data_IF_667368702476
#
_entry.id   IF_667368702476
#
_cell.length_a   1.000
_cell.length_b   1.000
_cell.length_c   1.000
_cell.angle_alpha   90.00
_cell.angle_beta   90.00
_cell.angle_gamma   90.00
#
_symmetry.space_group_name_H-M   'P 1'
#
loop_
_entity.id
_entity.type
_entity.pdbx_description
1 polymer ?
#
# COMPACT_ATOMS: atom_id res chain seq x y z
N UNK A 1 1.87 -48.35 64.77
CA UNK A 1 2.92 -47.76 64.28
C UNK A 1 1.80 -47.45 62.81
N UNK A 2 2.01 -45.81 62.87
CA UNK A 2 2.01 -45.24 60.87
C UNK A 2 2.99 -44.59 60.69
N UNK A 3 3.65 -44.42 59.68
CA UNK A 3 4.22 -43.11 58.99
C UNK A 3 3.40 -42.46 58.01
N UNK A 4 3.41 -41.48 58.46
CA UNK A 4 3.57 -39.97 57.31
C UNK A 4 3.12 -39.89 56.41
N UNK A 5 2.49 -39.15 56.00
CA UNK A 5 1.98 -38.63 54.82
C UNK A 5 2.72 -37.09 54.83
N UNK A 6 3.62 -36.55 54.01
CA UNK A 6 3.84 -35.33 53.94
C UNK A 6 3.67 -34.63 52.41
N UNK A 7 3.22 -33.85 52.60
CA UNK A 7 2.93 -32.34 51.80
C UNK A 7 3.23 -32.55 50.50
N UNK A 8 2.70 -33.06 49.56
CA UNK A 8 2.95 -32.23 48.10
C UNK A 8 1.91 -31.43 47.05
N UNK A 9 1.77 -30.62 48.22
CA UNK A 9 0.56 -29.10 47.69
C UNK A 9 1.25 -28.24 47.41
N UNK A 10 2.71 -27.47 46.82
CA UNK A 10 2.99 -26.48 46.61
C UNK A 10 3.91 -26.08 45.91
N UNK A 11 3.52 -26.80 44.98
CA UNK A 11 4.62 -26.16 43.57
C UNK A 11 4.06 -26.59 41.84
N UNK A 12 2.74 -26.24 42.12
CA UNK A 12 1.97 -26.07 40.70
C UNK A 12 1.20 -24.23 40.82
N UNK A 13 2.19 -23.44 41.04
CA UNK A 13 1.69 -21.54 41.01
C UNK A 13 2.73 -20.83 40.89
N UNK A 14 3.37 -21.65 39.78
CA UNK A 14 4.56 -20.08 39.34
C UNK A 14 4.44 -20.28 38.18
N UNK A 15 4.10 -20.56 37.27
CA UNK A 15 4.22 -20.20 35.82
C UNK A 15 2.90 -20.30 34.99
N UNK A 16 1.85 -19.31 34.73
CA UNK A 16 2.13 -18.67 33.55
C UNK A 16 2.26 -17.30 33.65
N UNK A 17 3.12 -16.30 33.73
CA UNK A 17 2.93 -14.67 33.84
C UNK A 17 3.70 -14.30 33.16
N UNK A 18 4.86 -14.67 32.43
CA UNK A 18 5.66 -14.33 31.01
C UNK A 18 5.84 -14.72 29.85
N UNK A 19 4.47 -15.14 29.25
CA UNK A 19 4.50 -15.29 27.89
C UNK A 19 3.16 -14.36 27.00
N UNK A 20 2.37 -13.27 28.22
CA UNK A 20 1.67 -12.17 27.60
C UNK A 20 2.00 -11.18 27.20
N UNK A 21 3.61 -11.12 27.14
CA UNK A 21 4.33 -9.54 26.65
C UNK A 21 4.98 -9.27 25.65
N UNK A 22 4.83 -10.80 24.32
CA UNK A 22 5.96 -11.33 23.49
C UNK A 22 4.78 -11.15 22.10
N UNK A 23 3.88 -10.56 22.10
CA UNK A 23 2.92 -10.49 21.09
C UNK A 23 2.37 -9.06 20.73
N UNK A 24 2.90 -8.17 20.75
CA UNK A 24 2.64 -6.43 20.44
C UNK A 24 4.34 -6.08 20.03
N UNK A 25 4.76 -6.36 19.43
CA UNK A 25 5.63 -5.65 18.86
C UNK A 25 5.87 -5.93 16.92
N UNK A 26 4.98 -6.82 16.45
CA UNK A 26 5.72 -7.21 15.64
C UNK A 26 4.79 -6.24 13.99
N UNK A 27 4.29 -5.26 14.17
CA UNK A 27 3.90 -5.31 13.10
C UNK A 27 4.22 -3.39 12.79
N UNK A 28 5.47 -2.93 13.97
CA UNK A 28 5.98 -1.77 13.54
C UNK A 28 7.38 -1.74 12.52
N UNK A 29 7.81 -3.16 12.59
CA UNK A 29 8.76 -3.51 11.54
C UNK A 29 8.73 -3.70 9.88
N UNK A 30 7.27 -4.34 10.05
CA UNK A 30 6.62 -4.76 8.44
C UNK A 30 7.15 -4.35 7.05
N UNK A 31 7.53 -2.80 7.13
CA UNK A 31 8.07 -2.46 5.92
C UNK A 31 9.53 -2.91 5.73
N UNK A 32 10.29 -2.79 6.56
CA UNK A 32 11.86 -2.62 6.90
C UNK A 32 11.85 -4.21 7.17
N UNK A 33 11.50 -5.14 7.14
CA UNK A 33 11.45 -6.68 7.51
C UNK A 33 10.55 -6.66 6.06
N UNK A 34 10.14 -6.51 5.24
CA UNK A 34 9.57 -6.76 3.62
C UNK A 34 10.29 -6.52 3.18
N UNK A 35 11.67 -5.19 2.87
CA UNK A 35 12.47 -5.09 1.88
C UNK A 35 13.57 -5.89 2.53
N UNK A 36 13.56 -6.60 3.87
CA UNK A 36 14.75 -7.19 4.20
C UNK A 36 14.66 -8.78 3.80
N UNK A 37 13.72 -8.99 4.08
CA UNK A 37 12.83 -10.31 2.75
C UNK A 37 12.96 -10.56 1.10
N UNK A 38 13.04 -9.21 0.81
CA UNK A 38 12.93 -9.46 -0.53
C UNK A 38 14.38 -9.03 -1.42
N UNK A 39 15.38 -8.13 -0.71
CA UNK A 39 16.64 -7.77 -1.26
C UNK A 39 17.75 -8.39 -1.60
N UNK A 40 17.43 -10.21 -1.45
CA UNK A 40 18.26 -10.87 -1.88
C UNK A 40 17.55 -11.42 -3.05
N UNK A 41 16.73 -11.47 -3.41
CA UNK A 41 15.87 -11.60 -4.60
C UNK A 41 16.13 -11.10 -5.70
N UNK A 42 17.47 -11.74 -6.41
CA UNK A 42 17.84 -11.00 -7.83
C UNK A 42 18.76 -12.08 -8.31
N UNK A 43 19.62 -11.54 -9.38
CA UNK A 43 20.95 -12.34 -10.16
C UNK A 43 22.11 -11.22 -10.15
N UNK A 44 23.05 -11.69 -10.25
CA UNK A 44 24.28 -10.85 -10.80
C UNK A 44 24.41 -11.09 -12.13
N UNK A 45 23.68 -11.78 -12.82
CA UNK A 45 24.02 -12.27 -14.69
C UNK A 45 23.57 -10.34 -14.77
N UNK A 46 24.25 -10.47 -16.57
CA UNK A 46 23.94 -9.36 -17.52
C UNK A 46 22.44 -9.51 -17.72
N UNK A 47 21.66 -8.72 -17.67
CA UNK A 47 19.93 -8.25 -17.99
C UNK A 47 19.95 -9.27 -19.12
N UNK A 48 19.05 -9.43 -20.47
CA UNK A 48 19.36 -9.48 -21.18
C UNK A 48 17.45 -9.55 -22.17
N UNK A 49 16.81 -8.37 -21.35
CA UNK A 49 15.71 -7.98 -21.52
C UNK A 49 15.81 -6.97 -22.46
N UNK A 50 15.17 -7.11 -23.56
CA UNK A 50 15.24 -5.54 -24.69
C UNK A 50 13.85 -5.61 -24.67
N UNK A 51 12.94 -4.25 -24.41
CA UNK A 51 11.91 -3.12 -24.01
C UNK A 51 11.78 -2.42 -25.39
N UNK A 52 9.87 -2.86 -26.00
CA UNK A 52 9.55 -1.87 -26.58
C UNK A 52 8.87 -1.56 -26.21
N UNK A 53 8.73 -0.03 -25.83
CA UNK A 53 7.49 0.63 -25.22
C UNK A 53 6.48 0.94 -26.56
N UNK A 54 5.47 0.80 -25.09
CA UNK A 54 3.55 0.47 -25.87
C UNK A 54 3.33 2.15 -25.61
N UNK A 55 3.29 2.52 -24.12
CA UNK A 55 2.84 3.60 -23.31
C UNK A 55 4.09 4.12 -22.07
N UNK A 56 4.17 5.20 -21.87
CA UNK A 56 5.00 5.69 -21.04
C UNK A 56 4.35 7.20 -20.86
N UNK A 57 3.39 6.60 -19.32
CA UNK A 57 2.51 7.94 -18.39
C UNK A 57 3.80 8.50 -18.09
N UNK A 58 3.71 10.43 -17.97
CA UNK A 58 4.62 11.25 -17.09
C UNK A 58 3.98 10.89 -16.26
N UNK A 59 5.42 11.16 -14.76
CA UNK A 59 5.20 10.89 -13.40
C UNK A 59 5.81 11.87 -13.14
N UNK A 60 6.17 12.48 -11.70
CA UNK A 60 6.66 13.33 -10.97
C UNK A 60 7.72 11.86 -10.35
N UNK A 61 9.03 12.77 -10.11
CA UNK A 61 10.19 12.07 -9.36
C UNK A 61 9.71 10.83 -8.60
N UNK A 62 10.75 10.13 -8.42
CA UNK A 62 10.21 8.81 -7.21
C UNK A 62 10.89 9.23 -5.83
N UNK A 63 9.75 8.93 -4.74
CA UNK A 63 9.76 9.84 -3.26
C UNK A 63 10.41 8.49 -3.05
N UNK A 64 10.56 8.65 -1.46
CA UNK A 64 11.33 7.68 -0.47
C UNK A 64 10.28 7.45 0.62
N UNK A 65 9.67 6.88 1.05
CA UNK A 65 8.75 5.96 1.88
C UNK A 65 9.38 6.11 2.74
N UNK A 66 10.62 5.78 3.14
CA UNK A 66 11.68 5.12 4.17
C UNK A 66 11.08 4.46 4.92
N UNK A 67 11.70 4.41 6.61
CA UNK A 67 11.36 2.49 7.26
C UNK A 67 9.75 3.08 8.21
N UNK A 68 8.85 3.27 7.10
CA UNK A 68 7.18 3.81 7.25
C UNK A 68 6.57 2.91 6.67
N UNK A 69 5.40 2.07 7.13
CA UNK A 69 4.66 1.27 6.61
C UNK A 69 3.25 2.33 5.29
N UNK A 70 3.85 3.80 5.08
CA UNK A 70 3.32 4.48 4.58
C UNK A 70 2.96 4.22 3.05
N UNK A 71 3.22 3.19 2.10
CA UNK A 71 3.52 2.97 1.10
C UNK A 71 2.37 3.31 0.39
N UNK A 72 0.67 3.07 1.03
CA UNK A 72 -0.39 3.80 0.43
C UNK A 72 -0.69 4.89 0.40
N UNK A 73 0.06 5.89 0.87
CA UNK A 73 -0.06 7.12 0.67
C UNK A 73 1.13 7.78 -0.17
N UNK A 74 2.14 6.85 -0.41
CA UNK A 74 3.07 7.72 -1.52
C UNK A 74 2.59 6.87 -2.95
N UNK A 75 2.18 5.80 -3.08
CA UNK A 75 1.69 5.29 -4.26
C UNK A 75 0.53 6.25 -4.70
N UNK A 76 -0.30 6.38 -4.28
CA UNK A 76 -1.37 7.12 -4.47
C UNK A 76 -1.38 8.59 -4.91
N UNK A 77 -0.66 9.34 -3.46
CA UNK A 77 -0.10 10.73 -3.79
C UNK A 77 0.53 10.58 -5.11
N UNK A 78 1.81 9.87 -5.40
CA UNK A 78 2.26 9.95 -6.78
C UNK A 78 1.13 9.67 -7.83
N UNK A 79 0.30 8.95 -7.62
CA UNK A 79 -1.08 8.54 -8.94
C UNK A 79 -1.76 10.10 -8.83
N UNK A 80 -1.45 10.74 -7.76
CA UNK A 80 -3.13 12.16 -8.03
C UNK A 80 -1.85 13.50 -8.78
N UNK A 81 -0.65 13.13 -8.73
CA UNK A 81 0.37 14.16 -9.15
C UNK A 81 0.22 13.79 -10.59
N UNK A 82 0.41 12.38 -10.94
CA UNK A 82 0.29 11.98 -12.13
C UNK A 82 -1.41 12.27 -13.04
N UNK A 83 -2.28 12.00 -11.85
CA UNK A 83 -3.66 12.72 -12.78
C UNK A 83 -3.74 14.28 -12.82
N UNK A 84 -2.64 14.90 -12.35
CA UNK A 84 -2.61 16.62 -12.25
C UNK A 84 -1.96 16.75 -14.02
N UNK A 85 -0.96 16.16 -13.88
CA UNK A 85 0.02 15.93 -15.27
C UNK A 85 -1.39 15.66 -16.89
N UNK A 86 -1.73 14.55 -16.36
CA UNK A 86 -2.92 14.18 -17.34
C UNK A 86 -3.99 15.14 -17.58
N UNK A 87 -4.49 15.90 -16.68
CA UNK A 87 -5.33 17.15 -16.44
C UNK A 87 -5.11 18.44 -17.53
N UNK A 88 -3.24 18.64 -17.98
CA UNK A 88 -2.65 19.45 -18.62
C UNK A 88 -2.12 20.81 -17.22
N UNK A 89 -2.23 19.94 -15.43
CA UNK A 89 -2.43 20.82 -14.65
C UNK A 89 -0.50 21.09 -14.22
N UNK A 90 0.23 21.98 -13.80
CA UNK A 90 1.60 21.92 -13.37
C UNK A 90 1.04 20.89 -11.80
N UNK A 91 2.31 19.43 -12.06
CA UNK A 91 2.04 18.69 -10.97
C UNK A 91 2.56 19.44 -9.61
N UNK A 92 1.92 18.86 -8.41
CA UNK A 92 2.18 19.76 -6.90
C UNK A 92 3.34 18.16 -6.56
N UNK A 93 4.24 18.70 -5.66
CA UNK A 93 5.02 17.56 -4.80
C UNK A 93 3.97 18.05 -3.23
N UNK A 94 2.67 17.14 -3.72
CA UNK A 94 1.90 16.48 -2.15
C UNK A 94 2.41 15.88 -0.79
N UNK A 95 2.56 16.76 0.29
CA UNK A 95 2.41 15.67 1.49
C UNK A 95 1.70 14.56 1.69
N UNK A 96 2.40 13.55 1.68
CA UNK A 96 1.60 12.04 2.06
C UNK A 96 2.01 12.25 3.58
N UNK A 97 2.42 12.78 4.37
CA UNK A 97 2.77 12.78 5.56
C UNK A 97 1.35 13.81 6.57
N UNK A 98 0.89 14.77 5.61
CA UNK A 98 -0.53 15.26 5.83
C UNK A 98 -1.51 14.27 5.81
N UNK A 99 -1.44 13.40 4.90
CA UNK A 99 -2.49 12.46 4.62
C UNK A 99 -2.14 11.26 5.83
N UNK A 100 -1.08 11.16 5.43
CA UNK A 100 -1.17 9.86 7.09
C UNK A 100 -1.76 10.09 8.74
N UNK A 101 -1.52 11.74 8.57
CA UNK A 101 -1.51 12.42 10.13
C UNK A 101 -3.61 12.37 9.72
N UNK A 102 -3.95 12.66 8.76
CA UNK A 102 -5.26 12.95 8.87
C UNK A 102 -6.01 10.87 9.38
N UNK A 103 -5.38 10.18 8.51
CA UNK A 103 -5.39 8.98 8.90
C UNK A 103 -5.28 8.11 9.52
N UNK A 104 -4.81 8.62 10.48
CA UNK A 104 -4.18 8.23 11.88
C UNK A 104 -5.25 8.20 13.10
N UNK A 105 -5.62 9.75 12.75
CA UNK A 105 -6.76 10.55 13.90
C UNK A 105 -8.29 9.79 13.66
N UNK A 106 -8.68 9.90 12.18
CA UNK A 106 -9.49 8.62 11.81
C UNK A 106 -9.90 7.12 11.98
N UNK A 107 -8.84 6.53 12.27
CA UNK A 107 -8.26 5.23 12.61
C UNK A 107 -8.49 5.13 14.05
N UNK A 108 -7.58 6.18 14.53
CA UNK A 108 -7.57 6.19 16.13
C UNK A 108 -9.11 6.29 17.00
N UNK A 109 -10.06 7.14 16.45
CA UNK A 109 -10.89 7.54 16.57
C UNK A 109 -12.28 6.17 16.10
N UNK A 110 -12.09 5.55 15.15
CA UNK A 110 -12.42 4.08 14.68
C UNK A 110 -12.19 2.97 15.89
N UNK A 111 -10.93 2.76 15.99
CA UNK A 111 -10.46 1.89 17.03
C UNK A 111 -11.19 1.89 18.38
N UNK A 112 -10.98 3.11 19.11
CA UNK A 112 -11.48 3.35 19.76
C UNK A 112 -13.67 2.93 19.96
N UNK A 113 -14.13 3.66 18.73
CA UNK A 113 -15.94 3.10 18.35
C UNK A 113 -15.74 1.68 18.31
N UNK A 114 -14.55 1.05 18.05
CA UNK A 114 -14.66 -0.28 17.79
C UNK A 114 -14.65 -1.23 19.16
N UNK A 115 -14.07 -0.55 20.05
CA UNK A 115 -13.25 -1.33 21.21
C UNK A 115 -12.36 -2.50 21.23
N UNK A 116 -11.51 -1.54 19.92
CA UNK A 116 -10.11 -2.24 19.65
C UNK A 116 -10.32 -3.04 18.55
N UNK A 117 -11.53 -3.38 18.18
CA UNK A 117 -11.64 -4.49 16.87
C UNK A 117 -11.29 -3.78 15.67
N UNK A 118 -10.17 -3.01 15.59
CA UNK A 118 -9.48 -2.21 14.04
C UNK A 118 -8.23 -2.98 14.06
N UNK A 119 -7.62 -2.81 12.79
CA UNK A 119 -6.45 -3.04 12.85
C UNK A 119 -5.94 -1.82 12.73
N UNK A 120 -4.70 -1.44 13.96
CA UNK A 120 -3.79 0.01 13.92
C UNK A 120 -3.04 0.04 14.03
N UNK A 121 -2.70 0.36 12.72
CA UNK A 121 -0.88 0.21 12.30
C UNK A 121 -0.91 1.31 11.12
N UNK A 122 0.38 1.56 10.66
CA UNK A 122 0.67 2.51 9.71
C UNK A 122 -0.06 2.07 8.23
N UNK A 123 -0.38 0.56 7.86
CA UNK A 123 -0.74 0.68 6.29
C UNK A 123 -2.25 0.85 6.42
N UNK A 124 -2.57 1.14 5.18
CA UNK A 124 -3.67 1.94 4.56
C UNK A 124 -3.93 1.37 3.42
N UNK A 125 -5.46 1.58 2.70
CA UNK A 125 -5.91 1.48 1.12
C UNK A 125 -5.45 2.53 0.33
N UNK A 126 -5.27 2.32 -1.15
CA UNK A 126 -5.55 3.35 -2.15
C UNK A 126 -6.21 4.49 -1.82
N UNK A 127 -7.72 4.09 -1.81
CA UNK A 127 -8.93 4.86 -1.86
C UNK A 127 -8.01 6.20 -0.52
N UNK A 128 -7.46 5.89 0.34
CA UNK A 128 -7.19 6.88 1.78
C UNK A 128 -6.59 8.05 1.80
N UNK A 129 -6.01 8.27 0.48
CA UNK A 129 -5.62 9.54 -0.16
C UNK A 129 -6.84 10.32 -0.26
N UNK A 130 -7.64 9.65 -1.22
CA UNK A 130 -8.44 10.61 -2.28
C UNK A 130 -9.91 10.72 -0.47
N UNK A 131 -10.07 9.69 0.19
CA UNK A 131 -10.73 10.13 1.36
C UNK A 131 -10.07 11.22 2.22
N UNK A 132 -9.04 11.78 2.43
CA UNK A 132 -8.23 12.97 3.06
C UNK A 132 -8.60 13.76 2.49
N UNK A 133 -8.08 14.03 0.66
CA UNK A 133 -8.65 14.89 -0.09
C UNK A 133 -10.25 15.39 0.20
N UNK A 134 -10.74 14.72 0.21
CA UNK A 134 -12.43 14.96 -0.40
C UNK A 134 -13.01 15.53 0.98
N UNK A 135 -12.15 15.15 2.62
CA UNK A 135 -12.49 15.66 3.71
C UNK A 135 -12.10 16.51 4.09
N UNK A 136 -10.77 16.29 3.99
CA UNK A 136 -10.01 17.38 5.13
C UNK A 136 -8.91 18.59 4.01
N UNK A 137 -8.92 17.96 2.20
CA UNK A 137 -8.00 18.70 1.42
C UNK A 137 -6.61 18.05 1.75
N UNK A 138 -6.05 19.23 0.63
CA UNK A 138 -4.26 18.72 0.90
C UNK A 138 -3.27 19.84 1.17
N UNK A 139 -2.30 19.42 1.51
CA UNK A 139 -0.86 20.62 1.55
C UNK A 139 0.40 20.18 0.74
N UNK A 140 1.19 21.10 0.26
CA UNK A 140 2.26 20.90 -0.23
C UNK A 140 3.34 20.11 0.84
N UNK A 141 4.59 19.52 0.24
CA UNK A 141 5.34 18.53 1.15
C UNK A 141 6.27 19.94 1.56
N UNK A 142 6.46 20.73 1.03
CA UNK A 142 7.14 22.05 1.83
C UNK A 142 6.45 22.66 2.97
N UNK A 143 5.22 22.38 2.43
CA UNK A 143 4.40 22.80 4.04
C UNK A 143 4.03 22.08 5.30
N UNK A 144 4.53 20.55 5.26
CA UNK A 144 4.34 19.83 5.81
C UNK A 144 5.02 18.53 5.67
N UNK A 145 6.52 18.16 5.87
CA UNK A 145 6.97 17.42 5.32
C UNK A 145 6.76 16.42 6.74
N UNK A 146 6.33 16.06 7.59
CA UNK A 146 5.88 15.47 8.80
C UNK A 146 7.35 14.53 9.41
N UNK A 147 8.45 15.46 9.62
CA UNK A 147 10.03 15.05 10.13
C UNK A 147 10.55 15.63 11.10
N UNK A 148 9.22 15.78 12.10
CA UNK A 148 9.50 17.37 13.61
C UNK A 148 10.06 16.43 14.78
N UNK A 149 11.00 14.91 14.28
CA UNK A 149 11.37 14.10 15.53
C UNK A 149 12.68 13.95 15.03
N UNK A 150 13.47 14.91 14.69
CA UNK A 150 15.22 14.77 14.93
C UNK A 150 15.47 13.74 13.14
N UNK A 151 14.95 12.81 12.68
CA UNK A 151 15.01 12.27 11.60
C UNK A 151 14.90 12.97 10.27
N UNK A 152 16.16 12.61 9.31
CA UNK A 152 15.47 12.83 8.12
C UNK A 152 14.70 11.80 6.86
N UNK A 153 14.36 10.95 7.44
CA UNK A 153 13.88 9.72 6.84
C UNK A 153 12.68 9.09 7.69
N UNK A 154 11.21 8.86 7.30
CA UNK A 154 10.51 8.60 7.65
C UNK A 154 10.72 7.36 8.41
N UNK A 155 10.19 7.13 9.83
CA UNK A 155 10.92 5.91 11.16
C UNK A 155 9.35 6.27 12.17
N UNK A 156 8.25 5.38 11.59
CA UNK A 156 6.84 5.04 12.29
C UNK A 156 6.78 4.36 13.00
N UNK A 157 7.60 3.77 13.49
CA UNK A 157 7.61 2.55 14.57
C UNK A 157 7.31 2.84 16.10
N UNK A 158 8.05 4.02 16.27
CA UNK A 158 7.67 4.18 17.48
C UNK A 158 7.07 5.37 17.72
N UNK A 159 6.40 6.02 16.71
CA UNK A 159 5.40 6.87 16.82
C UNK A 159 4.00 6.08 17.21
N UNK A 160 3.37 5.40 15.81
CA UNK A 160 2.84 3.98 16.24
C UNK A 160 2.57 3.23 17.78
N UNK A 161 4.02 2.66 18.03
CA UNK A 161 3.74 2.19 19.41
C UNK A 161 3.04 3.10 20.22
N UNK A 162 3.44 4.00 20.66
CA UNK A 162 2.71 5.28 21.18
C UNK A 162 1.51 5.73 21.20
N UNK A 163 0.98 6.14 19.53
CA UNK A 163 -0.30 6.26 19.55
C UNK A 163 -0.97 4.75 20.18
N UNK A 164 -0.65 3.55 19.65
CA UNK A 164 -1.31 2.09 19.68
C UNK A 164 -0.97 2.23 21.64
N UNK A 165 -0.54 2.89 22.26
CA UNK A 165 -0.32 2.91 23.75
C UNK A 165 -1.80 3.27 24.53
N UNK A 166 -1.55 5.10 23.58
CA UNK A 166 -2.53 5.63 24.31
C UNK A 166 -3.61 5.19 24.12
N UNK A 167 -4.21 4.78 22.44
CA UNK A 167 -5.69 4.16 22.15
C UNK A 167 -5.79 2.92 23.29
N UNK A 168 -4.74 1.88 23.74
CA UNK A 168 -4.93 0.76 24.43
C UNK A 168 -5.51 0.99 25.76
N UNK A 169 -4.47 1.91 26.40
CA UNK A 169 -4.68 2.24 28.19
C UNK A 169 -6.19 3.31 27.87
N UNK A 170 -6.81 4.12 27.01
CA UNK A 170 -8.39 4.55 26.64
C UNK A 170 -9.12 3.06 26.74
N UNK A 171 -9.09 2.66 25.77
CA UNK A 171 -9.79 1.25 26.05
C UNK A 171 -10.51 0.85 27.09
N UNK A 172 -8.60 0.44 27.80
CA UNK A 172 -8.51 -0.41 28.78
C UNK A 172 -9.16 0.54 29.85
N UNK A 173 -9.82 2.02 29.74
CA UNK A 173 -10.39 2.27 31.19
C UNK A 173 -11.22 1.86 31.82
N UNK A 174 -11.43 1.70 33.14
CA UNK A 174 -12.30 0.69 34.05
C UNK A 174 -13.33 1.72 34.60
N UNK A 175 -13.54 3.07 34.27
CA UNK A 175 -14.37 4.25 34.56
C UNK A 175 -15.81 4.03 34.10
N UNK A 176 -16.06 3.51 33.37
CA UNK A 176 -17.22 3.25 33.14
C UNK A 176 -17.76 4.58 31.31
N UNK A 177 -17.15 5.37 31.62
CA UNK A 177 -16.83 6.50 31.12
C UNK A 177 -16.14 7.06 30.17
N UNK A 178 -15.50 7.07 29.17
CA UNK A 178 -14.63 8.03 28.53
C UNK A 178 -14.65 9.71 28.22
N UNK A 179 -13.52 9.98 28.92
CA UNK A 179 -13.47 11.88 28.90
C UNK A 179 -13.09 11.82 27.15
N UNK A 180 -13.38 13.43 26.80
CA UNK A 180 -12.60 13.29 25.25
C UNK A 180 -10.95 14.11 25.19
N UNK A 181 -10.71 13.72 26.15
CA UNK A 181 -9.37 14.39 26.46
C UNK A 181 -8.16 13.37 25.60
N UNK A 182 -8.05 12.28 26.12
CA UNK A 182 -7.82 11.26 24.89
C UNK A 182 -7.17 11.70 23.38
N UNK A 183 -8.05 12.52 22.99
CA UNK A 183 -8.19 12.73 21.43
C UNK A 183 -7.00 14.11 21.59
N UNK A 184 -6.88 15.00 22.27
CA UNK A 184 -5.82 15.50 22.59
C UNK A 184 -4.70 15.15 22.60
N UNK A 185 -4.43 14.01 23.30
CA UNK A 185 -3.30 14.06 24.14
C UNK A 185 -2.70 12.54 23.09
N UNK A 186 -3.84 12.36 21.98
CA UNK A 186 -3.50 11.37 20.58
C UNK A 186 -2.94 12.58 19.48
N UNK A 187 -3.86 13.78 19.40
CA UNK A 187 -2.81 14.70 18.53
C UNK A 187 -1.70 15.22 19.36
N UNK A 188 -1.30 15.73 20.11
CA UNK A 188 -0.21 16.43 20.74
C UNK A 188 0.94 14.91 20.37
N UNK A 189 0.87 14.22 20.41
CA UNK A 189 1.47 12.73 20.12
C UNK A 189 1.54 13.03 18.64
N UNK A 190 0.82 12.99 17.50
CA UNK A 190 1.05 13.51 16.19
C UNK A 190 1.73 14.51 16.04
N UNK A 191 1.69 15.97 16.26
CA UNK A 191 2.76 17.12 16.50
C UNK A 191 3.92 16.95 17.14
N UNK A 192 4.25 15.89 17.79
CA UNK A 192 5.39 16.18 18.44
C UNK A 192 6.38 15.11 17.02
N UNK A 193 5.26 14.20 16.33
CA UNK A 193 6.35 13.02 15.45
C UNK A 193 6.25 14.33 14.28
N UNK A 194 5.13 14.62 14.09
CA UNK A 194 4.63 14.84 12.59
C UNK A 194 4.63 15.95 12.52
N UNK A 195 4.87 17.00 13.39
CA UNK A 195 4.53 18.64 13.21
C UNK A 195 3.49 18.98 13.48
N UNK A 196 3.00 20.79 13.96
CA UNK A 196 1.54 20.99 13.93
C UNK A 196 1.05 20.88 12.61
N UNK A 197 -0.40 21.09 12.27
CA UNK A 197 -0.85 20.62 11.69
C UNK A 197 -1.44 22.10 11.16
N UNK A 198 -1.04 22.71 9.60
CA UNK A 198 -1.32 23.64 9.23
C UNK A 198 -2.84 24.20 8.56
N UNK A 199 -3.21 25.51 9.62
CA UNK A 199 -4.78 25.56 9.53
C UNK A 199 -4.62 26.63 7.84
N UNK A 200 -3.89 27.29 8.15
CA UNK A 200 -3.25 27.97 6.33
C UNK A 200 -2.23 28.28 5.91
N UNK A 201 -1.64 28.58 4.79
CA UNK A 201 -0.55 28.35 4.11
C UNK A 201 -0.46 29.03 3.12
N UNK A 202 0.70 29.77 2.42
CA UNK A 202 1.54 30.21 1.57
C UNK A 202 1.39 29.20 0.36
N UNK A 203 0.79 29.59 -0.47
CA UNK A 203 1.84 29.04 -1.99
C UNK A 203 1.77 29.73 -3.19
N UNK A 204 2.31 30.01 -4.10
CA UNK A 204 2.95 30.40 -5.29
C UNK A 204 2.11 32.16 -4.91
N UNK A 205 2.61 33.01 -3.99
CA UNK A 205 1.77 34.04 -3.74
C UNK A 205 0.31 34.34 -2.65
N UNK A 206 -0.39 32.94 -2.84
CA UNK A 206 -2.03 33.30 -2.38
C UNK A 206 -1.77 32.26 -0.90
N UNK A 207 -2.47 32.10 -0.08
CA UNK A 207 -2.98 31.77 1.02
C UNK A 207 -4.22 31.09 0.86
N UNK A 208 -3.65 30.03 1.15
CA UNK A 208 -4.93 28.69 0.99
C UNK A 208 -4.68 28.10 2.42
N UNK A 209 -6.33 27.37 2.61
CA UNK A 209 -6.56 26.20 3.82
C UNK A 209 -6.16 25.18 2.53
N UNK A 210 -6.32 23.79 3.76
CA UNK A 210 -5.79 22.40 3.48
C UNK A 210 -6.92 22.08 2.56
N UNK A 211 -8.44 22.83 2.24
CA UNK A 211 -9.61 22.59 1.73
C UNK A 211 -9.37 23.64 0.22
N UNK A 212 -9.00 24.57 0.48
CA UNK A 212 -8.87 25.99 -0.79
C UNK A 212 -7.96 25.11 -1.88
N UNK A 213 -6.69 24.47 -1.52
CA UNK A 213 -5.88 24.31 -2.04
C UNK A 213 -6.05 23.22 -2.72
N UNK A 214 -6.67 21.71 -2.36
CA UNK A 214 -7.22 20.78 -2.49
C UNK A 214 -8.23 21.05 -3.76
N UNK A 215 -9.33 21.84 -3.79
CA UNK A 215 -10.59 22.37 -4.47
C UNK A 215 -9.69 23.66 -5.96
N UNK A 216 -8.53 24.31 -5.29
CA UNK A 216 -8.26 25.22 -6.39
C UNK A 216 -6.87 24.89 -7.03
N UNK A 217 -5.87 23.93 -6.68
CA UNK A 217 -4.85 23.92 -7.25
C UNK A 217 -4.89 22.33 -7.64
N UNK A 218 -5.21 21.28 -6.89
CA UNK A 218 -5.49 19.82 -7.56
C UNK A 218 -6.83 19.67 -8.34
N UNK A 219 -7.69 20.22 -7.89
CA UNK A 219 -8.92 20.48 -8.41
C UNK A 219 -9.28 18.97 -9.03
N UNK A 220 -8.58 17.50 -8.30
CA UNK A 220 -9.32 16.64 -8.65
C UNK A 220 -11.16 16.12 -7.99
N UNK A 221 -11.56 15.62 -8.30
CA UNK A 221 -13.24 15.33 -7.91
C UNK A 221 -12.64 13.56 -7.31
N UNK A 222 -12.92 13.20 -6.21
CA UNK A 222 -12.37 12.02 -5.58
C UNK A 222 -14.04 10.94 -6.15
N UNK A 223 -14.41 11.26 -6.19
CA UNK A 223 -15.34 10.58 -7.13
C UNK A 223 -15.93 9.97 -8.09
N UNK A 224 -14.68 10.80 -8.85
CA UNK A 224 -14.19 10.19 -10.33
C UNK A 224 -14.05 8.87 -10.75
N UNK A 225 -13.33 8.62 -9.04
CA UNK A 225 -12.25 7.84 -9.00
C UNK A 225 -12.93 6.31 -8.62
N UNK A 226 -12.52 5.00 -9.50
CA UNK A 226 -13.19 3.62 -8.93
C UNK A 226 -12.13 2.83 -8.41
N UNK A 227 -12.08 2.06 -7.24
CA UNK A 227 -11.56 1.31 -7.05
C UNK A 227 -11.91 -0.75 -7.16
N UNK A 228 -11.30 -1.41 -8.28
CA UNK A 228 -11.60 -2.85 -8.70
C UNK A 228 -10.69 -3.71 -8.13
N UNK A 229 -11.47 -4.92 -8.00
CA UNK A 229 -10.67 -6.49 -7.50
C UNK A 229 -11.33 -7.19 -8.00
N UNK A 230 -10.62 -8.71 -7.64
CA UNK A 230 -10.68 -10.19 -8.65
C UNK A 230 -11.13 -10.82 -7.86
N UNK A 231 -12.09 -11.03 -7.16
CA UNK A 231 -11.96 -12.23 -6.29
C UNK A 231 -13.37 -13.08 -6.29
N UNK A 232 -13.18 -14.23 -6.17
CA UNK A 232 -14.45 -15.69 -5.79
C UNK A 232 -15.44 -15.41 -5.00
N UNK A 233 -14.95 -14.90 -4.17
CA UNK A 233 -15.63 -14.88 -2.65
C UNK A 233 -16.42 -14.31 -2.39
N UNK A 234 -17.05 -13.16 -3.60
CA UNK A 234 -18.15 -12.04 -3.81
C UNK A 234 -18.30 -11.92 -4.95
N UNK A 235 -19.68 -11.84 -5.24
CA UNK A 235 -20.53 -11.81 -6.58
C UNK A 235 -19.29 -10.86 -7.90
N UNK A 236 -19.19 -10.77 -9.15
CA UNK A 236 -18.76 -10.42 -9.87
C UNK A 236 -19.83 -9.14 -10.28
N UNK A 237 -19.67 -8.17 -10.82
CA UNK A 237 -20.01 -6.81 -11.37
C UNK A 237 -21.14 -6.28 -9.79
N UNK A 238 -20.48 -6.60 -8.94
CA UNK A 238 -20.98 -5.94 -7.75
C UNK A 238 -20.17 -5.28 -6.64
N UNK A 239 -20.91 -4.37 -6.25
CA UNK A 239 -19.42 -3.78 -5.07
C UNK A 239 -19.37 -5.04 -3.69
N UNK A 240 -17.93 -5.23 -3.44
CA UNK A 240 -17.57 -5.69 -2.62
C UNK A 240 -16.85 -4.69 -1.17
N UNK A 241 -16.55 -5.15 -0.14
CA UNK A 241 -15.29 -4.97 0.81
C UNK A 241 -14.29 -5.42 0.97
N UNK A 242 -13.15 -5.96 0.59
CA UNK A 242 -12.05 -6.23 0.36
C UNK A 242 -11.33 -6.67 1.54
N UNK A 243 -11.70 -7.91 1.67
CA UNK A 243 -11.19 -8.85 3.54
C UNK A 243 -9.83 -8.35 3.49
N UNK A 244 -8.70 -7.49 3.68
CA UNK A 244 -7.71 -6.50 4.08
C UNK A 244 -7.49 -6.08 5.22
N UNK A 245 -7.22 -6.58 6.15
CA UNK A 245 -6.66 -5.53 7.37
C UNK A 245 -6.59 -4.14 7.54
N UNK A 246 -6.04 -3.54 6.07
CA UNK A 246 -5.81 -2.00 5.89
C UNK A 246 -7.07 -1.66 5.30
N UNK A 247 -8.19 -2.53 4.94
CA UNK A 247 -9.54 -1.62 4.78
C UNK A 247 -10.06 -1.24 5.50
N UNK A 248 -9.27 -0.42 6.62
CA UNK A 248 -10.21 0.11 7.60
C UNK A 248 -11.07 1.16 7.46
N UNK A 249 -11.12 2.01 6.56
CA UNK A 249 -12.62 2.28 6.19
C UNK A 249 -13.81 1.84 6.04
N UNK A 250 -13.66 0.31 5.66
CA UNK A 250 -14.52 -0.84 4.90
C UNK A 250 -15.04 -0.19 3.32
N UNK A 251 -14.29 0.50 2.63
CA UNK A 251 -13.89 1.03 1.35
C UNK A 251 -14.66 -0.25 0.80
N UNK A 252 -15.39 0.02 -0.70
CA UNK A 252 -15.58 -0.57 -1.33
C UNK A 252 -14.94 -0.44 -2.71
N UNK A 253 -14.97 -1.57 -2.95
CA UNK A 253 -14.18 -1.88 -4.83
C UNK A 253 -15.13 -2.54 -5.65
N UNK A 254 -15.32 -2.25 -7.03
CA UNK A 254 -15.65 -3.07 -7.55
C UNK A 254 -15.51 -4.24 -8.11
N UNK A 255 -15.82 -5.55 -7.97
CA UNK A 255 -15.59 -7.08 -8.48
C UNK A 255 -16.05 -7.11 -9.87
N UNK A 256 -14.42 -7.55 -10.39
CA UNK A 256 -14.85 -8.36 -11.82
C UNK A 256 -13.97 -9.51 -12.63
N UNK A 257 -14.51 -10.16 -13.21
CA UNK A 257 -13.73 -11.22 -13.47
C UNK A 257 -12.07 -11.02 -13.95
N UNK A 258 -11.31 -11.52 -13.44
CA UNK A 258 -9.54 -11.38 -13.36
C UNK A 258 -9.34 -10.64 -14.78
N UNK A 259 -9.86 -11.48 -16.10
CA UNK A 259 -9.39 -11.05 -17.42
C UNK A 259 -10.28 -9.56 -17.99
N UNK A 260 -11.39 -9.22 -17.25
CA UNK A 260 -11.74 -7.84 -17.55
C UNK A 260 -11.37 -7.01 -16.44
N UNK A 261 -10.74 -7.42 -15.49
CA UNK A 261 -9.65 -6.71 -14.58
C UNK A 261 -8.72 -5.77 -15.53
N UNK A 262 -8.09 -7.11 -16.06
CA UNK A 262 -6.45 -6.67 -16.25
C UNK A 262 -6.97 -5.92 -17.89
N UNK A 263 -7.92 -5.94 -18.38
CA UNK A 263 -8.68 -5.45 -19.72
C UNK A 263 -9.19 -3.63 -19.03
N UNK A 264 -9.21 -3.40 -18.24
CA UNK A 264 -9.82 -2.11 -17.86
C UNK A 264 -7.83 -1.50 -17.46
N UNK A 265 -7.20 -2.63 -17.11
CA UNK A 265 -5.71 -1.84 -16.44
C UNK A 265 -5.11 -1.25 -17.74
N UNK A 266 -4.80 -2.19 -19.08
CA UNK A 266 -4.78 -1.82 -19.88
C UNK A 266 -5.26 -0.88 -20.50
N UNK A 267 -6.78 -1.22 -21.03
CA UNK A 267 -7.51 0.30 -21.84
C UNK A 267 -7.10 1.62 -20.58
N UNK A 268 -6.96 1.67 -19.42
CA UNK A 268 -6.62 2.90 -18.73
C UNK A 268 -5.44 3.25 -18.87
N UNK A 269 -4.27 2.42 -19.24
CA UNK A 269 -2.38 2.61 -19.87
C UNK A 269 -2.81 3.32 -21.34
N UNK A 270 -3.29 2.54 -21.76
CA UNK A 270 -2.84 3.27 -23.43
C UNK A 270 -3.92 4.12 -23.86
N UNK A 271 -5.06 4.77 -22.90
CA UNK A 271 -5.59 6.11 -22.77
C UNK A 271 -5.18 7.20 -22.36
N UNK A 272 -3.60 6.64 -21.53
CA UNK A 272 -2.88 7.74 -20.70
C UNK A 272 -3.65 7.76 -19.13
N UNK A 273 -4.25 6.94 -18.55
CA UNK A 273 -4.52 7.53 -17.45
C UNK A 273 -3.93 5.95 -16.47
N UNK A 274 -2.38 6.90 -15.37
CA UNK A 274 -2.42 6.23 -14.64
C UNK A 274 -3.24 5.19 -13.92
N UNK A 275 -2.65 3.86 -12.98
CA UNK A 275 -3.23 3.44 -12.32
C UNK A 275 -2.55 3.28 -10.75
N UNK A 276 -3.27 3.41 -9.99
CA UNK A 276 -2.81 3.44 -8.52
C UNK A 276 -2.81 1.42 -8.31
N UNK A 277 -1.99 0.67 -7.65
CA UNK A 277 -1.78 -0.60 -7.71
C UNK A 277 -1.22 -1.14 -6.14
N UNK A 278 -2.17 -1.90 -5.48
CA UNK A 278 -2.28 -2.67 -4.49
C UNK A 278 -1.89 -4.30 -4.92
N UNK A 279 -0.88 -4.45 -4.15
CA UNK A 279 0.11 -6.00 -4.48
C UNK A 279 0.59 -6.66 -3.26
N UNK A 280 0.79 -8.17 -3.71
CA UNK A 280 2.51 -8.73 -2.97
C UNK A 280 3.31 -8.68 -3.49
N UNK A 281 4.13 -7.67 -2.81
CA UNK A 281 5.62 -7.94 -3.31
C UNK A 281 6.72 -9.25 -2.49
N UNK A 282 5.82 -9.84 -2.05
CA UNK A 282 6.54 -10.84 -0.93
C UNK A 282 7.12 -11.92 -1.67
N UNK A 283 6.87 -12.05 -2.81
CA UNK A 283 7.29 -13.21 -3.86
C UNK A 283 8.69 -13.31 -4.47
N UNK A 284 9.34 -14.65 -4.63
CA UNK A 284 10.51 -14.32 -5.21
C UNK A 284 10.63 -13.94 -6.46
N UNK A 285 9.79 -13.55 -6.92
CA UNK A 285 9.65 -13.12 -8.45
C UNK A 285 9.84 -11.90 -8.38
N UNK A 286 9.52 -11.52 -7.03
CA UNK A 286 9.64 -9.78 -7.10
C UNK A 286 11.57 -9.09 -6.89
N UNK A 287 11.83 -8.73 -7.43
CA UNK A 287 13.38 -8.29 -7.44
C UNK A 287 13.78 -6.62 -7.74
N UNK A 288 14.05 -6.10 -7.07
CA UNK A 288 14.56 -4.80 -6.52
C UNK A 288 15.62 -4.49 -7.47
N UNK A 289 16.37 -5.19 -7.24
CA UNK A 289 17.69 -5.49 -7.87
C UNK A 289 17.92 -5.58 -9.08
N UNK A 290 16.96 -6.22 -9.60
CA UNK A 290 17.00 -6.25 -11.68
C UNK A 290 15.78 -5.64 -11.99
N UNK A 291 15.20 -4.90 -11.26
CA UNK A 291 14.55 -3.91 -10.89
C UNK A 291 13.19 -4.90 -12.29
N UNK A 292 12.87 -5.90 -11.76
CA UNK A 292 11.34 -6.83 -12.44
C UNK A 292 10.82 -7.40 -11.51
N UNK A 293 9.37 -7.79 -12.06
CA UNK A 293 8.43 -8.87 -11.05
C UNK A 293 8.11 -9.96 -11.87
N UNK A 294 8.01 -11.03 -11.85
CA UNK A 294 7.68 -12.07 -12.82
C UNK A 294 7.48 -13.60 -12.13
N UNK A 295 6.64 -14.35 -12.96
CA UNK A 295 5.97 -14.94 -12.11
C UNK A 295 6.51 -16.59 -13.39
N UNK A 296 7.41 -17.15 -12.99
CA UNK A 296 7.95 -17.84 -13.55
C UNK A 296 7.16 -19.87 -13.45
N UNK A 297 6.57 -20.07 -14.84
CA UNK A 297 5.90 -21.39 -14.88
C UNK A 297 6.49 -22.76 -13.85
N UNK A 298 7.43 -22.67 -13.91
CA UNK A 298 8.18 -23.59 -12.69
C UNK A 298 8.03 -22.91 -11.13
N UNK A 299 7.79 -24.08 -10.31
CA UNK A 299 8.06 -23.88 -9.25
C UNK A 299 9.38 -22.93 -8.66
N UNK A 300 10.20 -22.13 -7.90
CA UNK A 300 10.96 -21.60 -7.34
C UNK A 300 11.43 -22.96 -6.35
N UNK A 301 10.44 -23.52 -5.69
CA UNK A 301 11.17 -24.75 -4.91
C UNK A 301 11.55 -26.12 -5.34
N UNK A 302 11.50 -25.68 -7.14
CA UNK A 302 12.03 -27.05 -7.86
C UNK A 302 12.91 -26.82 -8.60
N UNK A 303 13.50 -25.47 -8.93
CA UNK A 303 14.59 -24.37 -9.69
C UNK A 303 16.00 -24.93 -8.80
N UNK A 304 16.58 -25.37 -9.61
CA UNK A 304 18.44 -25.26 -9.25
C UNK A 304 18.80 -23.57 -9.00
N UNK A 305 19.65 -23.88 -8.25
CA UNK A 305 20.18 -22.37 -8.24
C UNK A 305 20.30 -21.63 -9.03
N UNK A 306 21.02 -22.09 -10.48
CA UNK A 306 21.68 -21.47 -11.87
C UNK A 306 20.19 -20.88 -12.92
N UNK A 307 19.01 -22.08 -12.21
CA UNK A 307 17.72 -22.00 -12.82
C UNK A 307 17.08 -20.61 -12.75
N UNK A 308 17.00 -20.42 -11.20
CA UNK A 308 16.28 -19.57 -10.42
C UNK A 308 16.96 -18.26 -11.12
N UNK A 309 18.39 -18.02 -10.57
CA UNK A 309 18.87 -16.76 -10.82
C UNK A 309 18.63 -16.20 -12.93
N UNK A 310 18.34 -17.16 -13.84
CA UNK A 310 17.81 -17.40 -15.58
C UNK A 310 17.16 -16.38 -15.16
N UNK A 311 15.70 -16.70 -14.62
CA UNK A 311 14.73 -16.34 -14.11
C UNK A 311 14.74 -14.78 -14.63
N UNK A 312 15.61 -14.27 -14.05
CA UNK A 312 15.61 -12.39 -13.35
C UNK A 312 16.23 -11.85 -14.46
N UNK A 313 17.58 -12.63 -15.29
CA UNK A 313 18.34 -12.38 -16.30
C UNK A 313 17.64 -12.34 -18.11
N UNK A 314 16.51 -12.59 -18.19
CA UNK A 314 15.39 -12.41 -19.66
C UNK A 314 14.66 -13.22 -19.66
N UNK A 315 14.07 -13.31 -20.44
CA UNK A 315 12.59 -13.76 -21.29
C UNK A 315 12.65 -14.97 -20.29
N UNK A 316 11.96 -15.82 -20.18
CA UNK A 316 11.11 -16.86 -19.46
C UNK A 316 9.67 -17.48 -19.94
N UNK A 317 9.09 -18.78 -19.47
CA UNK A 317 8.23 -19.09 -19.71
C UNK A 317 7.00 -19.00 -18.14
N UNK A 318 6.06 -17.81 -18.24
CA UNK A 318 5.36 -17.18 -17.23
C UNK A 318 4.08 -18.33 -16.47
N UNK A 319 3.90 -18.60 -15.67
CA UNK A 319 2.84 -19.30 -15.64
C UNK A 319 1.02 -18.91 -15.81
N UNK A 320 0.63 -19.44 -16.16
CA UNK A 320 -1.04 -19.12 -16.65
C UNK A 320 -1.76 -18.64 -15.64
N UNK A 321 -2.07 -17.45 -14.97
CA UNK A 321 -2.97 -17.78 -14.18
C UNK A 321 -4.40 -17.33 -14.66
N UNK A 322 -5.13 -17.99 -13.73
CA UNK A 322 -6.85 -18.72 -13.97
C UNK A 322 -7.24 -17.41 -12.39
N UNK A 323 -8.91 -17.31 -12.84
CA UNK A 323 -9.18 -16.78 -11.74
C UNK A 323 -9.22 -17.74 -10.31
N UNK A 324 -9.19 -19.22 -10.22
CA UNK A 324 -9.15 -20.29 -9.90
C UNK A 324 -7.70 -19.94 -8.80
N UNK A 325 -6.29 -20.20 -9.57
CA UNK A 325 -5.40 -20.15 -9.34
C UNK A 325 -5.01 -18.46 -8.26
N UNK A 326 -5.67 -17.33 -8.81
CA UNK A 326 -5.53 -16.36 -8.03
C UNK A 326 -6.28 -15.92 -6.57
N UNK A 327 -7.62 -16.86 -6.59
CA UNK A 327 -7.97 -17.35 -5.33
C UNK A 327 -7.60 -18.04 -4.45
N UNK A 328 -7.15 -19.46 -4.89
CA UNK A 328 -6.69 -19.66 -3.74
C UNK A 328 -5.27 -18.86 -3.19
N UNK A 329 -4.30 -18.64 -3.69
CA UNK A 329 -3.16 -17.66 -3.20
C UNK A 329 -3.55 -16.71 -1.98
N UNK A 330 -4.71 -15.91 -2.59
CA UNK A 330 -5.53 -15.06 -1.70
C UNK A 330 -6.15 -15.45 -0.35
N UNK A 331 -6.62 -17.07 -0.39
CA UNK A 331 -7.16 -17.68 0.62
C UNK A 331 -5.66 -18.33 1.31
N UNK A 332 -4.90 -18.64 0.74
CA UNK A 332 -3.73 -19.44 1.58
C UNK A 332 -2.62 -18.89 2.17
N UNK A 333 -2.76 -17.16 2.01
CA UNK A 333 -2.15 -16.24 2.21
C UNK A 333 -0.35 -16.13 1.20
N UNK A 334 -0.50 -17.44 0.46
CA UNK A 334 0.51 -16.89 -0.97
C UNK A 334 0.27 -15.26 -1.35
N UNK A 335 -0.72 -14.84 -1.16
CA UNK A 335 -0.84 -13.11 -2.16
C UNK A 335 -1.66 -12.37 -0.84
N UNK A 336 -0.84 -11.46 -0.28
CA UNK A 336 -1.17 -10.33 0.30
C UNK A 336 -1.45 -9.09 0.49
N UNK A 337 -2.32 -8.21 1.05
CA UNK A 337 -1.92 -6.57 0.88
C UNK A 337 -0.46 -6.29 1.29
N UNK A 338 0.31 -6.17 0.56
CA UNK A 338 1.70 -5.88 1.48
C UNK A 338 2.31 -4.40 1.00
N UNK A 339 1.94 -3.88 -0.21
CA UNK A 339 2.63 -2.49 -0.72
C UNK A 339 1.93 -2.37 -1.54
N UNK A 340 1.72 -0.67 -1.95
CA UNK A 340 1.29 0.23 -3.12
C UNK A 340 2.41 1.01 -3.81
N UNK A 341 1.92 0.63 -5.25
CA UNK A 341 2.53 1.31 -5.88
C UNK A 341 1.69 1.96 -7.49
N UNK A 342 2.69 2.77 -8.10
CA UNK A 342 1.90 3.02 -9.47
C UNK A 342 2.29 2.21 -10.56
N UNK A 343 1.00 1.73 -11.62
CA UNK A 343 1.24 1.54 -13.03
C UNK A 343 1.11 2.54 -13.93
N UNK A 344 2.57 2.76 -14.49
CA UNK A 344 3.02 4.16 -15.28
C UNK A 344 2.43 3.92 -16.70
N UNK A 345 2.55 2.45 -17.06
CA UNK A 345 2.65 2.45 -18.68
C UNK A 345 3.08 1.18 -18.94
N UNK A 346 3.16 0.30 -20.14
CA UNK A 346 3.46 -0.92 -20.68
C UNK A 346 4.71 -0.75 -22.06
N UNK A 347 5.01 -1.89 -21.61
CA UNK A 347 6.73 -2.65 -22.23
C UNK A 347 6.04 -3.80 -23.37
N UNK A 348 6.64 -4.22 -24.33
CA UNK A 348 6.91 -5.46 -24.35
C UNK A 348 8.43 -5.88 -24.77
N UNK A 349 8.58 -7.28 -24.02
CA UNK A 349 10.25 -7.80 -24.28
C UNK A 349 10.22 -8.27 -25.85
N UNK A 350 11.62 -8.84 -25.76
CA UNK A 350 11.88 -9.27 -27.49
C UNK A 350 11.41 -10.37 -27.74
N UNK A 351 10.52 -11.15 -26.70
CA UNK A 351 9.36 -12.14 -27.53
C UNK A 351 8.21 -11.48 -27.38
N UNK A 352 7.75 -10.58 -27.12
CA UNK A 352 6.15 -9.87 -27.19
C UNK A 352 5.31 -10.29 -25.99
N UNK A 353 6.32 -10.33 -24.65
CA UNK A 353 5.04 -10.58 -23.73
C UNK A 353 5.25 -9.06 -22.68
N UNK A 354 3.87 -9.03 -22.74
CA UNK A 354 3.69 -7.56 -21.88
C UNK A 354 4.26 -7.39 -19.99
N UNK A 355 4.46 -6.47 -20.29
CA UNK A 355 5.03 -6.12 -18.93
C UNK A 355 4.64 -4.41 -18.41
N UNK A 356 4.36 -4.35 -17.34
CA UNK A 356 3.71 -3.03 -16.60
C UNK A 356 4.82 -2.31 -16.19
N UNK A 357 5.29 -0.94 -16.38
CA UNK A 357 5.93 -0.30 -16.17
C UNK A 357 5.40 0.42 -14.75
N UNK A 358 6.28 0.52 -13.30
CA UNK A 358 5.59 0.80 -12.09
C UNK A 358 6.76 1.81 -11.21
N UNK A 359 5.75 2.32 -10.73
CA UNK A 359 6.87 3.46 -9.91
C UNK A 359 6.71 2.72 -8.32
N UNK A 360 8.10 2.49 -7.83
CA UNK A 360 8.14 2.14 -6.58
C UNK A 360 7.98 3.70 -5.87
N UNK A 361 8.29 3.52 -4.45
CA UNK A 361 8.30 4.37 -3.10
C UNK A 361 9.50 4.41 -2.60
N UNK A 362 10.43 3.67 -2.68
CA UNK A 362 11.58 3.11 -2.29
C UNK A 362 12.79 4.03 -2.65
N UNK A 363 13.06 5.09 -2.68
CA UNK A 363 14.10 5.91 -3.72
C UNK A 363 14.68 5.50 -4.64
N UNK A 364 14.93 6.12 -5.64
CA UNK A 364 16.18 6.03 -6.09
C UNK A 364 17.01 4.90 -6.55
N UNK A 365 16.32 3.67 -5.83
CA UNK A 365 17.33 2.65 -5.97
C UNK A 365 17.68 1.98 -7.55
N UNK A 366 18.99 2.16 -7.80
CA UNK A 366 19.30 1.52 -8.79
C UNK A 366 19.00 0.33 -9.95
N UNK A 367 18.65 0.23 -11.03
CA UNK A 367 18.44 -1.16 -11.53
C UNK A 367 18.43 -0.73 -13.07
N UNK A 368 19.16 -1.70 -13.99
CA UNK A 368 19.18 -1.73 -15.25
C UNK A 368 18.50 -0.98 -16.47
N UNK A 369 17.43 -0.83 -15.72
CA UNK A 369 16.20 -0.06 -16.42
C UNK A 369 16.10 1.36 -15.75
N UNK A 370 15.37 1.56 -15.07
CA UNK A 370 14.68 3.03 -15.08
C UNK A 370 15.22 2.93 -12.80
N UNK A 371 16.02 3.91 -12.51
CA UNK A 371 16.09 3.84 -10.81
C UNK A 371 14.78 4.41 -10.29
N UNK A 372 14.19 3.46 -9.15
CA UNK A 372 12.91 3.32 -8.54
C UNK A 372 11.91 2.91 -9.09
N UNK A 373 12.10 2.69 -10.81
CA UNK A 373 10.64 1.82 -11.22
C UNK A 373 11.00 0.23 -11.34
N UNK A 374 10.69 -0.42 -11.38
CA UNK A 374 10.60 -2.14 -11.86
C UNK A 374 9.52 -2.65 -12.92
N UNK A 375 9.88 -3.38 -13.58
CA UNK A 375 9.06 -3.73 -14.72
C UNK A 375 8.16 -5.10 -14.21
N UNK A 376 7.06 -5.17 -14.06
CA UNK A 376 6.17 -6.35 -14.15
C UNK A 376 5.29 -7.04 -15.04
N UNK A 377 5.52 -8.31 -15.07
CA UNK A 377 5.33 -9.44 -16.07
C UNK A 377 3.74 -9.25 -15.73
N UNK A 378 2.88 -9.48 -17.45
CA UNK A 378 1.02 -9.53 -16.61
C UNK A 378 0.87 -10.59 -16.05
N UNK A 379 1.56 -11.79 -15.75
CA UNK A 379 1.38 -12.88 -15.39
C UNK A 379 1.60 -12.77 -13.73
N UNK A 380 2.62 -11.29 -12.89
CA UNK A 380 2.91 -10.99 -12.16
C UNK A 380 1.71 -10.39 -11.60
N UNK A 381 0.92 -8.76 -12.33
CA UNK A 381 0.49 -8.40 -11.93
C UNK A 381 -1.05 -8.88 -11.86
N UNK A 382 -1.17 -10.04 -12.74
CA UNK A 382 -2.91 -11.09 -12.56
C UNK A 382 -2.59 -11.56 -11.06
N UNK A 383 -1.70 -12.21 -10.94
CA UNK A 383 -1.56 -13.34 -9.70
C UNK A 383 -1.43 -12.30 -8.67
N UNK A 384 -0.36 -11.14 -8.39
CA UNK A 384 -0.24 -10.52 -7.17
C UNK A 384 -1.16 -9.18 -7.24
N UNK A 385 -1.93 -9.18 -7.86
CA UNK A 385 -3.25 -7.73 -7.07
C UNK A 385 -3.91 -8.25 -6.35
N UNK A 386 -4.22 -7.42 -5.40
CA UNK A 386 -4.95 -7.13 -4.02
C UNK A 386 -6.01 -6.43 -4.82
N UNK A 387 -5.69 -5.22 -5.49
CA UNK A 387 -6.96 -4.13 -5.55
C UNK A 387 -6.56 -3.09 -7.27
N UNK A 388 -6.83 -2.42 -7.86
CA UNK A 388 -6.33 -1.15 -8.82
C UNK A 388 -7.20 -0.44 -8.48
N UNK A 389 -6.89 0.87 -8.51
CA UNK A 389 -7.76 2.11 -8.70
C UNK A 389 -7.09 3.16 -9.59
N UNK A 390 -8.48 3.13 -10.61
CA UNK A 390 -8.11 4.51 -11.59
C UNK A 390 -9.59 5.56 -11.60
N UNK A 391 -8.89 6.52 -12.48
CA UNK A 391 -10.22 7.57 -13.39
C UNK A 391 -11.09 6.06 -13.98
N UNK A 392 -12.55 7.05 -13.29
CA UNK A 392 -13.72 6.09 -14.02
C UNK A 392 -14.11 6.38 -15.76
N UNK A 393 -13.57 7.21 -16.06
CA UNK A 393 -13.46 7.72 -17.56
C UNK A 393 -12.68 6.83 -18.73
N UNK A 394 -11.58 6.30 -17.40
CA UNK A 394 -11.06 5.24 -18.44
C UNK A 394 -11.42 3.74 -18.84
N UNK A 395 -12.56 3.60 -17.93
CA UNK A 395 -13.47 2.29 -18.17
C UNK A 395 -13.95 1.77 -19.18
N UNK A 396 -13.59 1.14 -20.02
CA UNK A 396 -14.83 0.70 -20.70
C UNK A 396 -16.55 1.09 -20.77
N UNK A 397 -16.81 1.55 -21.78
CA UNK A 397 -18.77 1.78 -21.63
C UNK A 397 -19.30 0.40 -21.23
N UNK A 398 -18.85 -0.67 -21.62
CA UNK A 398 -19.60 -2.45 -21.48
C UNK A 398 -19.43 -2.49 -20.31
N UNK A 399 -18.03 -1.92 -19.81
CA UNK A 399 -17.75 -2.39 -18.01
C UNK A 399 -18.44 -1.32 -17.13
N UNK A 400 -18.19 -0.13 -17.52
CA UNK A 400 -19.40 1.06 -16.70
C UNK A 400 -21.01 0.46 -16.35
N UNK A 401 -21.09 0.03 -17.78
CA UNK A 401 -22.38 -0.70 -17.82
C UNK A 401 -22.72 -1.41 -17.07
N UNK A 402 -21.68 -2.72 -16.94
CA UNK A 402 -21.77 -3.73 -16.21
C UNK A 402 -21.78 -3.11 -14.56
N UNK A 403 -21.28 -2.35 -14.24
CA UNK A 403 -20.52 -1.93 -12.91
C UNK A 403 -22.36 -0.71 -12.00
N UNK A 404 -22.59 -0.34 -13.47
CA UNK A 404 -24.21 0.98 -13.13
C UNK A 404 -22.82 2.01 -12.36
N UNK A 405 -22.17 2.10 -13.38
CA UNK A 405 -21.05 3.93 -13.25
C UNK A 405 -21.58 4.65 -14.08
#
# INVERSE_FOLDING_TARGET
KLPLVHNLNNLIMKLPLLLAGALLSTQAFAQVDLINKIKDNGSDAPIGYEWETIVDIEATPVKNQGASGTCWSYATTSFVESEMIRMGKTPVDLSEMYTVRKVYQDKGEKYIRLHGYLNFAQGGALPDVLYVIKKYGAVPQEVYNGLNYGSEINRHGEMEGALKGILDAVKGNKNGKLSTSWRKAFDATLDAYLGEEPAQFGYNGKTYTPRSFADEVIGINPDDYVQLTSWTNHPFYEACQIQVPDNWTWGISYNLPIDEMMEAINTSLEAGYPVAWACDVSDKGFSIKNGIAVMPNQSWSDMSAEEAQAIYAGPHEEALVDQETRQEQYDNYLTQDDHGMVLQGMVKDQEGNVFYIVKNSWGDIPNDFRPGYLYASEAYVRLKTISVMMHEDSLQKSTKKKLNL
#
